data_IF_211860467606
#
_entry.id   IF_211860467606
#
_cell.length_a   1.000
_cell.length_b   1.000
_cell.length_c   1.000
_cell.angle_alpha   90.00
_cell.angle_beta   90.00
_cell.angle_gamma   90.00
#
_symmetry.space_group_name_H-M   'P 1'
#
loop_
_entity.id
_entity.type
_entity.pdbx_description
1 polymer ?
#
# COMPACT_ATOMS: atom_id res chain seq x y z
N UNK A 1 39.04 8.41 -5.77
CA UNK A 1 37.77 8.21 -6.70
C UNK A 1 37.10 6.91 -7.16
N UNK A 2 35.50 7.43 -7.61
CA UNK A 2 35.25 5.40 -7.77
C UNK A 2 36.04 5.19 -9.24
N UNK A 3 36.26 4.05 -9.34
CA UNK A 3 37.01 3.25 -10.56
C UNK A 3 36.03 3.30 -11.74
N UNK A 4 36.14 3.55 -12.90
CA UNK A 4 35.57 3.96 -13.80
C UNK A 4 36.00 2.40 -14.65
N UNK A 5 34.95 2.38 -15.88
CA UNK A 5 35.46 1.13 -16.57
C UNK A 5 35.24 1.64 -18.23
N UNK A 6 35.92 1.51 -19.18
CA UNK A 6 35.98 1.76 -20.92
C UNK A 6 34.44 1.36 -21.14
N UNK A 7 33.39 1.14 -20.32
CA UNK A 7 32.07 0.68 -20.55
C UNK A 7 30.92 1.57 -20.25
N UNK A 8 31.24 2.65 -19.43
CA UNK A 8 31.48 3.23 -18.44
C UNK A 8 30.08 4.29 -19.14
N UNK A 9 30.02 4.54 -20.33
CA UNK A 9 29.32 5.66 -20.88
C UNK A 9 28.21 4.77 -21.59
N UNK A 10 28.07 3.25 -21.62
CA UNK A 10 27.25 2.58 -22.50
C UNK A 10 26.24 2.17 -21.22
N UNK A 11 26.83 1.51 -20.27
CA UNK A 11 26.34 1.58 -18.80
C UNK A 11 25.05 2.35 -18.58
N UNK A 12 26.00 3.98 -18.79
CA UNK A 12 24.84 5.40 -18.29
C UNK A 12 24.05 4.95 -18.98
N UNK A 13 24.08 4.79 -20.55
CA UNK A 13 22.73 4.80 -21.66
C UNK A 13 21.59 3.96 -21.16
N UNK A 14 22.09 2.61 -20.90
CA UNK A 14 21.30 2.01 -20.71
C UNK A 14 20.49 2.44 -19.18
N UNK A 15 21.56 2.81 -18.37
CA UNK A 15 20.61 2.95 -17.14
C UNK A 15 19.49 4.85 -17.24
N UNK A 16 19.36 5.38 -18.38
CA UNK A 16 18.48 6.26 -18.21
C UNK A 16 17.85 5.80 -19.15
N UNK A 17 17.09 4.21 -19.34
CA UNK A 17 15.62 4.14 -20.27
C UNK A 17 14.83 3.78 -19.35
N UNK A 18 15.45 3.44 -17.97
CA UNK A 18 14.00 3.25 -17.08
C UNK A 18 13.40 4.28 -16.13
N UNK A 19 13.15 4.04 -14.85
CA UNK A 19 12.46 5.12 -13.91
C UNK A 19 14.14 4.98 -13.32
N UNK A 20 14.18 6.34 -12.49
CA UNK A 20 15.53 6.43 -11.99
C UNK A 20 15.91 5.77 -11.11
N UNK A 21 15.22 4.61 -10.47
CA UNK A 21 15.81 3.99 -9.31
C UNK A 21 15.43 4.35 -8.02
N UNK A 22 16.13 3.50 -7.11
CA UNK A 22 16.20 3.46 -5.96
C UNK A 22 17.81 3.85 -5.28
N UNK A 23 17.74 4.88 -6.40
CA UNK A 23 19.01 5.46 -5.79
C UNK A 23 18.74 6.73 -4.84
N UNK A 24 19.42 7.54 -3.38
CA UNK A 24 18.98 8.13 -2.78
C UNK A 24 19.32 9.93 -3.52
N UNK A 25 18.63 10.77 -3.62
CA UNK A 25 18.27 12.37 -4.02
C UNK A 25 19.53 12.91 -4.27
N UNK A 26 20.96 12.81 -3.73
CA UNK A 26 22.10 12.81 -3.98
C UNK A 26 23.14 11.97 -5.14
N UNK A 27 22.28 10.60 -4.84
CA UNK A 27 23.35 10.19 -5.53
C UNK A 27 22.66 9.36 -7.14
N UNK A 28 23.39 9.38 -8.02
CA UNK A 28 23.12 9.43 -9.27
C UNK A 28 23.97 7.97 -9.67
N UNK A 29 22.98 7.73 -11.19
CA UNK A 29 23.19 6.69 -11.11
C UNK A 29 25.01 6.55 -11.31
N UNK A 30 25.62 5.81 -11.04
CA UNK A 30 27.68 4.94 -10.77
C UNK A 30 27.01 4.42 -11.52
N UNK A 31 27.62 4.03 -12.89
CA UNK A 31 27.99 3.05 -13.84
C UNK A 31 28.97 1.71 -12.59
N UNK A 32 29.14 1.72 -12.06
CA UNK A 32 29.88 0.30 -11.08
C UNK A 32 28.91 0.01 -10.28
N UNK A 33 27.94 0.23 -9.89
CA UNK A 33 26.68 0.34 -8.74
C UNK A 33 24.96 0.37 -9.39
N UNK A 34 24.79 -0.86 -9.29
CA UNK A 34 23.65 -1.27 -9.71
C UNK A 34 22.54 -0.43 -8.28
N UNK A 35 21.71 0.45 -8.55
CA UNK A 35 20.88 0.78 -7.69
C UNK A 35 19.45 1.25 -8.29
N UNK A 36 19.73 0.98 -9.61
CA UNK A 36 18.12 1.28 -10.41
C UNK A 36 17.28 0.22 -10.82
N UNK A 37 16.80 0.77 -12.29
CA UNK A 37 15.91 -0.84 -12.62
C UNK A 37 16.34 -1.17 -13.16
N UNK A 38 17.53 -1.38 -13.72
CA UNK A 38 18.48 -2.54 -14.58
C UNK A 38 19.38 -2.93 -13.80
N UNK A 39 20.53 -3.99 -13.74
CA UNK A 39 19.54 -4.80 -14.41
C UNK A 39 18.23 -5.73 -13.14
N UNK A 40 16.85 -5.83 -14.04
CA UNK A 40 15.65 -6.10 -12.94
C UNK A 40 16.15 -6.81 -11.61
N UNK A 41 17.06 -7.94 -11.45
CA UNK A 41 17.66 -8.84 -10.34
C UNK A 41 18.27 -8.39 -9.23
N UNK A 42 19.02 -7.27 -9.86
CA UNK A 42 19.64 -6.58 -8.96
C UNK A 42 19.50 -5.22 -8.36
N UNK A 43 20.45 -4.26 -7.60
CA UNK A 43 20.08 -2.89 -6.59
C UNK A 43 19.27 -3.17 -5.74
N UNK A 44 18.36 -1.80 -5.41
CA UNK A 44 18.00 -1.56 -4.21
C UNK A 44 16.06 -1.92 -4.32
N UNK A 45 15.25 -2.81 -4.35
CA UNK A 45 14.14 -3.36 -4.36
C UNK A 45 12.82 -2.06 -3.53
N UNK A 46 12.88 -1.23 -4.55
CA UNK A 46 11.58 -0.18 -4.20
C UNK A 46 10.48 -0.88 -5.05
N UNK A 47 9.15 -0.12 -4.61
CA UNK A 47 8.08 -0.77 -5.80
C UNK A 47 8.18 -0.12 -6.94
N UNK A 48 8.03 -0.52 -8.45
CA UNK A 48 8.47 -0.43 -9.51
C UNK A 48 9.93 0.06 -9.79
N UNK A 49 10.87 -0.33 -8.67
CA UNK A 49 11.87 0.36 -8.98
C UNK A 49 11.86 2.46 -8.37
N UNK A 50 10.62 2.25 -7.98
CA UNK A 50 10.70 4.13 -7.98
C UNK A 50 12.16 4.46 -6.77
N UNK A 51 12.23 5.90 -6.88
CA UNK A 51 13.02 6.61 -5.58
C UNK A 51 12.77 6.17 -4.18
N UNK A 52 13.75 5.96 -4.02
CA UNK A 52 13.67 5.77 -2.56
C UNK A 52 13.59 7.22 -1.55
N UNK A 53 12.41 7.52 -0.87
CA UNK A 53 12.46 8.62 -0.10
C UNK A 53 13.02 8.35 1.08
N UNK A 54 14.38 8.85 1.53
CA UNK A 54 15.41 8.84 2.27
C UNK A 54 14.89 9.63 3.53
N UNK A 55 14.17 10.87 2.92
CA UNK A 55 13.43 11.79 4.37
C UNK A 55 11.97 12.05 4.10
N UNK A 56 11.27 10.96 4.97
CA UNK A 56 9.94 11.35 4.92
C UNK A 56 9.18 11.91 4.97
N UNK A 57 9.72 13.43 5.50
CA UNK A 57 8.85 14.56 5.32
C UNK A 57 9.25 15.49 3.60
N UNK A 58 9.71 14.57 3.06
CA UNK A 58 10.13 14.85 1.60
C UNK A 58 9.11 14.24 0.73
N UNK A 59 8.16 13.26 1.67
CA UNK A 59 7.05 12.80 0.72
C UNK A 59 6.19 13.12 0.11
N UNK A 60 5.81 14.63 0.25
CA UNK A 60 4.48 15.79 -0.04
C UNK A 60 5.12 16.39 -1.32
N UNK A 61 6.78 15.92 -2.06
CA UNK A 61 7.29 15.96 -2.61
C UNK A 61 6.54 15.18 -4.04
N UNK A 62 6.40 14.02 -4.46
CA UNK A 62 5.90 12.94 -5.00
C UNK A 62 3.75 12.77 -4.75
N UNK A 63 3.92 12.57 -6.10
CA UNK A 63 2.03 12.26 -6.04
C UNK A 63 1.53 11.39 -5.47
N UNK A 64 2.63 10.20 -5.63
CA UNK A 64 2.17 9.02 -4.93
C UNK A 64 3.18 8.21 -4.27
N UNK A 65 3.01 8.00 -2.61
CA UNK A 65 4.05 7.77 -1.93
C UNK A 65 3.89 6.09 -1.62
N UNK A 66 4.59 4.75 -2.02
CA UNK A 66 4.55 3.62 -1.70
C UNK A 66 4.63 3.54 -0.09
N UNK A 67 4.01 2.61 0.67
CA UNK A 67 4.32 2.65 2.11
C UNK A 67 4.04 0.97 2.32
N UNK A 68 5.07 0.10 3.00
CA UNK A 68 5.03 -1.14 3.18
C UNK A 68 4.28 -1.21 4.76
N UNK A 69 3.18 -2.20 4.92
CA UNK A 69 2.79 -2.22 6.32
C UNK A 69 3.40 -3.88 6.40
N UNK A 70 4.25 -4.40 6.85
CA UNK A 70 4.51 -5.59 7.03
C UNK A 70 3.72 -6.07 8.35
N UNK A 71 2.24 -6.48 8.71
CA UNK A 71 1.61 -7.01 9.46
C UNK A 71 0.97 -7.88 9.28
N UNK A 72 0.96 -9.09 9.89
CA UNK A 72 -0.33 -10.22 10.21
C UNK A 72 -0.87 -10.39 11.19
N UNK A 73 -0.76 -9.88 12.19
CA UNK A 73 -0.89 -9.74 13.19
C UNK A 73 -2.66 -10.50 13.54
N UNK A 74 -3.44 -9.68 12.85
CA UNK A 74 -4.83 -10.05 12.85
C UNK A 74 -5.77 -11.31 11.59
N UNK A 75 -4.19 -12.20 10.91
CA UNK A 75 -4.82 -13.52 10.65
C UNK A 75 -5.25 -14.70 11.63
N UNK A 76 -6.27 -15.37 10.93
CA UNK A 76 -7.50 -17.02 11.76
C UNK A 76 -6.71 -17.88 11.30
N UNK A 77 -6.04 -17.73 9.86
CA UNK A 77 -5.87 -19.26 9.62
C UNK A 77 -3.56 -19.40 9.46
N UNK A 78 -3.33 -18.26 8.45
CA UNK A 78 -2.08 -18.67 8.36
C UNK A 78 -1.36 -17.30 8.11
N UNK A 79 -0.30 -17.47 9.10
CA UNK A 79 0.27 -15.80 9.23
C UNK A 79 1.52 -15.92 7.57
N UNK A 80 2.28 -15.08 7.72
CA UNK A 80 2.96 -14.91 6.47
C UNK A 80 2.92 -13.55 5.66
N UNK A 81 1.73 -13.06 5.80
CA UNK A 81 1.63 -11.82 4.97
C UNK A 81 2.43 -10.65 5.42
N UNK A 82 2.82 -10.61 6.34
CA UNK A 82 3.92 -9.53 6.79
C UNK A 82 4.84 -9.43 5.73
N UNK A 83 5.32 -10.89 4.94
CA UNK A 83 6.61 -10.16 3.98
C UNK A 83 5.28 -9.86 2.57
N UNK A 84 4.34 -9.55 2.63
CA UNK A 84 4.18 -8.95 1.26
C UNK A 84 4.66 -7.83 0.79
N UNK A 85 4.48 -6.84 1.56
CA UNK A 85 5.33 -5.81 0.86
C UNK A 85 6.65 -5.90 0.24
N UNK A 86 7.81 -7.09 0.62
CA UNK A 86 8.91 -7.14 0.58
C UNK A 86 8.39 -8.52 -0.76
N UNK A 87 7.66 -8.83 -1.12
CA UNK A 87 7.37 -9.88 -2.26
C UNK A 87 6.62 -9.21 -3.38
N UNK A 88 6.12 -7.97 -3.09
CA UNK A 88 5.10 -7.64 -3.72
C UNK A 88 6.09 -6.22 -4.68
N UNK A 89 6.91 -5.76 -3.85
CA UNK A 89 8.29 -4.96 -4.62
C UNK A 89 9.32 -5.26 -5.30
N UNK A 90 9.56 -7.06 -4.70
CA UNK A 90 10.38 -7.94 -5.41
C UNK A 90 9.79 -8.14 -7.44
N UNK A 91 8.22 -8.64 -7.23
CA UNK A 91 8.14 -8.68 -8.13
C UNK A 91 7.86 -7.81 -9.55
N UNK A 92 7.20 -6.23 -8.23
CA UNK A 92 7.68 -4.90 -9.09
C UNK A 92 8.58 -4.65 -9.90
N UNK A 93 9.58 -5.34 -9.79
CA UNK A 93 11.14 -5.45 -10.84
C UNK A 93 11.31 -5.67 -11.86
N UNK A 94 10.20 -6.57 -12.32
CA UNK A 94 9.69 -6.95 -13.99
C UNK A 94 9.01 -6.79 -14.62
N UNK A 95 8.19 -5.44 -13.94
CA UNK A 95 7.39 -4.42 -14.79
C UNK A 95 7.55 -3.58 -15.35
N UNK A 96 7.41 -2.66 -16.61
CA UNK A 96 7.36 -1.67 -16.96
C UNK A 96 6.88 -0.77 -16.37
N UNK A 97 6.68 0.86 -16.55
CA UNK A 97 5.99 1.75 -16.34
C UNK A 97 5.09 1.90 -17.47
N UNK A 98 5.43 1.91 -18.12
CA UNK A 98 4.10 2.01 -20.07
C UNK A 98 3.28 0.55 -19.81
N UNK A 99 2.08 1.13 -19.89
CA UNK A 99 0.64 0.25 -19.93
C UNK A 99 0.48 -0.33 -21.47
N UNK A 100 0.52 -1.14 -21.98
CA UNK A 100 0.45 -1.39 -23.36
C UNK A 100 -0.67 -1.07 -24.46
N UNK A 101 -2.11 -1.84 -23.77
CA UNK A 101 -3.29 -1.38 -24.05
C UNK A 101 -3.57 0.26 -24.02
N UNK A 102 -3.58 0.69 -22.69
CA UNK A 102 -4.10 2.03 -22.33
C UNK A 102 -2.69 3.20 -23.12
N UNK A 103 -1.94 2.98 -23.62
CA UNK A 103 -0.93 3.81 -24.48
C UNK A 103 -0.44 4.41 -23.37
N UNK A 104 -0.47 4.40 -22.28
CA UNK A 104 0.02 5.66 -21.16
C UNK A 104 1.64 4.76 -20.04
N UNK A 105 2.42 5.61 -20.38
CA UNK A 105 3.48 5.94 -19.31
C UNK A 105 3.51 6.34 -17.91
N UNK A 106 3.50 5.41 -16.86
CA UNK A 106 3.27 6.44 -15.70
C UNK A 106 4.16 7.44 -15.53
N UNK A 107 5.44 7.32 -15.92
CA UNK A 107 6.45 8.51 -15.79
C UNK A 107 5.83 9.80 -15.66
N UNK A 108 5.08 9.66 -17.39
CA UNK A 108 4.38 11.38 -17.77
C UNK A 108 3.29 11.10 -16.99
N UNK A 109 2.68 10.42 -15.97
CA UNK A 109 1.47 11.28 -15.71
C UNK A 109 1.60 11.20 -13.60
N UNK A 110 2.59 10.66 -13.14
CA UNK A 110 2.76 10.80 -11.84
C UNK A 110 3.91 10.68 -11.27
N UNK A 111 3.99 11.36 -10.48
CA UNK A 111 5.67 11.02 -9.76
C UNK A 111 5.36 9.76 -8.33
N UNK A 112 5.83 9.10 -8.48
CA UNK A 112 6.22 7.84 -7.52
C UNK A 112 7.78 7.70 -6.60
N UNK A 113 7.39 7.49 -5.41
CA UNK A 113 8.49 7.26 -4.29
C UNK A 113 7.57 5.88 -3.64
N UNK A 114 9.06 5.18 -2.99
CA UNK A 114 8.68 4.52 -2.01
C UNK A 114 9.11 4.93 -0.44
N UNK A 115 8.23 5.33 0.38
CA UNK A 115 9.11 5.40 1.83
C UNK A 115 9.72 4.29 2.30
N UNK A 116 10.09 3.16 2.31
CA UNK A 116 9.90 2.09 3.09
C UNK A 116 8.32 1.19 3.60
N UNK A 117 8.79 1.09 4.87
CA UNK A 117 8.19 0.29 5.81
C UNK A 117 7.25 0.80 7.02
N UNK A 118 6.33 0.37 7.26
CA UNK A 118 5.65 1.13 8.52
C UNK A 118 6.54 0.35 9.81
N UNK A 119 6.93 0.68 11.27
CA UNK A 119 7.85 0.12 12.15
C UNK A 119 6.59 -0.58 13.02
N UNK A 120 6.39 -1.77 12.73
CA UNK A 120 4.95 -2.25 12.98
C UNK A 120 5.81 -3.23 14.43
N UNK A 121 5.02 -3.63 15.48
CA UNK A 121 5.59 -4.09 16.89
C UNK A 121 4.68 -5.49 17.00
N UNK A 122 5.33 -6.58 16.52
CA UNK A 122 4.54 -7.99 16.44
C UNK A 122 3.96 -8.33 17.47
N UNK A 123 4.27 -8.27 19.03
CA UNK A 123 3.34 -8.85 19.84
C UNK A 123 2.42 -7.02 20.62
N UNK A 124 2.31 -6.45 19.75
CA UNK A 124 1.28 -5.50 20.17
C UNK A 124 0.74 -4.80 18.81
N UNK A 125 -0.57 -5.39 18.94
CA UNK A 125 -1.37 -4.57 17.41
C UNK A 125 -2.21 -3.58 17.80
N UNK A 126 -2.34 -2.84 18.62
CA UNK A 126 -2.83 -0.96 18.81
C UNK A 126 -1.65 -0.31 18.76
N UNK A 127 -0.05 -0.92 19.50
CA UNK A 127 0.92 -0.09 18.89
C UNK A 127 1.19 -0.44 17.77
N UNK A 128 0.75 -0.82 16.66
CA UNK A 128 1.12 -1.40 15.37
C UNK A 128 0.09 -0.71 14.74
N UNK A 129 -1.03 -0.50 15.40
CA UNK A 129 -2.14 0.08 14.46
C UNK A 129 -1.62 2.15 14.62
N UNK A 130 -1.42 2.43 15.93
CA UNK A 130 -0.93 3.66 15.91
C UNK A 130 0.20 4.36 15.44
N UNK A 131 1.15 2.89 14.66
CA UNK A 131 2.38 3.29 14.10
C UNK A 131 1.64 3.80 12.73
N UNK A 132 0.54 2.49 11.92
CA UNK A 132 0.06 2.45 10.57
C UNK A 132 -0.17 3.69 10.44
N UNK A 133 -1.54 4.30 11.48
CA UNK A 133 -2.10 5.33 11.35
C UNK A 133 -1.71 6.91 11.57
N UNK A 134 -0.22 6.79 11.91
CA UNK A 134 0.59 7.59 12.01
C UNK A 134 1.10 8.04 10.48
N UNK A 135 1.57 6.77 10.48
CA UNK A 135 2.81 7.23 8.66
C UNK A 135 1.67 7.35 7.90
N UNK A 136 0.38 6.70 7.66
CA UNK A 136 -0.78 7.19 6.61
C UNK A 136 -1.01 8.56 6.75
N UNK A 137 -1.55 8.52 7.90
CA UNK A 137 -1.57 10.27 8.22
C UNK A 137 -1.02 11.20 7.59
N UNK A 138 0.89 10.58 8.31
CA UNK A 138 1.97 12.29 7.35
C UNK A 138 1.97 11.73 5.94
N UNK A 139 1.90 10.57 5.20
CA UNK A 139 1.67 10.96 4.25
C UNK A 139 0.59 11.78 3.35
N UNK A 140 -0.76 11.19 3.95
CA UNK A 140 -1.64 12.00 3.47
C UNK A 140 -1.61 13.53 4.02
N UNK A 141 -1.38 13.83 4.61
CA UNK A 141 -1.35 14.99 5.04
C UNK A 141 0.06 16.09 4.43
N UNK A 142 0.50 15.50 3.92
CA UNK A 142 2.11 15.87 3.09
C UNK A 142 1.01 16.03 1.62
N UNK A 143 -0.05 15.65 1.23
CA UNK A 143 -0.61 16.01 -0.17
C UNK A 143 -0.15 15.05 -1.04
N UNK A 144 0.54 13.72 -0.49
CA UNK A 144 0.88 12.53 -1.29
C UNK A 144 -0.12 11.41 -1.09
N UNK A 145 -0.32 11.10 -2.11
CA UNK A 145 -1.42 9.61 -1.87
C UNK A 145 -0.72 8.24 -1.84
N UNK A 146 -1.45 8.12 -0.40
CA UNK A 146 -0.70 6.68 0.39
C UNK A 146 -0.55 5.56 -0.49
N UNK A 147 0.13 5.04 -0.99
CA UNK A 147 -0.32 3.39 -1.80
C UNK A 147 0.18 2.62 -0.77
N UNK A 148 -0.61 1.61 -0.34
CA UNK A 148 -0.19 0.89 0.85
C UNK A 148 0.14 -0.38 0.22
N UNK A 149 0.93 -0.90 1.19
CA UNK A 149 1.43 -2.52 0.34
C UNK A 149 1.21 -3.73 2.08
N UNK A 150 0.23 -4.18 1.87
CA UNK A 150 -0.13 -4.97 2.99
C UNK A 150 0.27 -6.59 2.72
N UNK A 151 0.31 -7.20 4.12
CA UNK A 151 0.14 -7.39 5.00
C UNK A 151 -1.51 -8.01 5.08
N UNK A 152 -1.88 -8.39 6.37
CA UNK A 152 -3.06 -8.87 6.41
C UNK A 152 -4.35 -7.86 6.64
N UNK A 153 -5.70 -8.13 6.50
CA UNK A 153 -6.74 -7.05 5.76
C UNK A 153 -7.13 -6.19 7.21
N UNK A 154 -6.50 -6.80 8.68
CA UNK A 154 -7.01 -6.12 9.59
C UNK A 154 -5.71 -4.25 9.81
N UNK A 155 -4.78 -4.33 8.85
CA UNK A 155 -4.65 -2.97 8.14
C UNK A 155 -5.31 -1.71 7.69
N UNK A 156 -6.35 -2.29 7.19
CA UNK A 156 -7.18 -1.45 6.87
C UNK A 156 -7.55 -0.46 7.39
N UNK A 157 -8.22 -0.87 8.90
CA UNK A 157 -9.00 0.16 10.39
C UNK A 157 -8.13 0.97 10.21
N UNK A 158 -6.81 0.79 10.41
CA UNK A 158 -6.00 1.52 11.04
C UNK A 158 -5.59 2.55 9.70
N UNK A 159 -5.38 2.20 8.41
CA UNK A 159 -5.45 2.69 7.28
C UNK A 159 -6.39 4.20 7.35
N UNK A 160 -7.54 3.73 7.15
CA UNK A 160 -8.62 4.65 6.80
C UNK A 160 -8.43 5.60 8.41
N UNK A 161 -8.63 4.99 9.55
CA UNK A 161 -7.99 5.85 10.82
C UNK A 161 -7.22 7.01 10.76
N UNK A 162 -6.00 7.07 9.56
CA UNK A 162 -4.85 7.97 9.40
C UNK A 162 -5.67 8.82 8.42
N UNK A 163 -5.77 9.07 7.99
CA UNK A 163 -6.59 9.37 7.12
C UNK A 163 -7.92 10.41 7.07
N UNK A 164 -8.57 9.51 7.97
CA UNK A 164 -9.90 10.39 8.87
C UNK A 164 -9.28 11.21 10.06
N UNK A 165 -8.44 11.47 10.64
CA UNK A 165 -7.75 11.98 11.39
C UNK A 165 -7.57 13.18 10.56
N UNK A 166 -6.95 12.91 9.55
CA UNK A 166 -5.61 14.41 8.42
C UNK A 166 -7.40 15.09 7.83
N UNK A 167 -8.56 14.31 7.82
CA UNK A 167 -9.51 15.62 6.98
C UNK A 167 -10.72 15.50 8.24
N UNK A 168 -11.83 16.73 7.92
CA UNK A 168 -12.97 16.55 8.08
C UNK A 168 -14.00 16.56 6.85
N UNK A 169 -13.96 16.05 5.99
CA UNK A 169 -15.07 15.42 4.79
C UNK A 169 -14.84 14.19 5.07
N UNK A 170 -16.31 13.88 4.71
CA UNK A 170 -16.63 12.52 4.63
C UNK A 170 -16.01 11.74 3.73
N UNK A 171 -15.57 10.38 4.46
CA UNK A 171 -14.85 9.52 3.65
C UNK A 171 -15.35 7.93 3.20
N UNK A 172 -15.42 8.18 1.70
CA UNK A 172 -15.94 6.73 1.28
C UNK A 172 -15.55 5.46 0.68
N UNK A 173 -15.52 4.63 0.69
CA UNK A 173 -14.11 3.37 0.96
C UNK A 173 -15.11 2.47 -0.48
N UNK A 174 -14.17 1.97 -1.17
CA UNK A 174 -14.25 0.95 -1.75
C UNK A 174 -13.72 -0.21 -1.85
N UNK A 175 -14.15 -1.10 -1.16
CA UNK A 175 -13.85 -2.29 -1.06
C UNK A 175 -14.05 -3.68 -2.08
N UNK A 176 -12.63 -4.02 -2.52
CA UNK A 176 -12.71 -5.06 -3.73
C UNK A 176 -12.51 -6.25 -3.23
N UNK A 177 -13.14 -7.10 -2.28
CA UNK A 177 -13.06 -9.04 -2.04
C UNK A 177 -14.32 -9.51 -2.24
N UNK A 178 -13.78 -10.83 -1.90
CA UNK A 178 -14.97 -11.96 -1.85
C UNK A 178 -15.55 -11.94 -0.10
N UNK A 179 -14.47 -11.12 0.76
CA UNK A 179 -15.13 -11.45 2.32
C UNK A 179 -15.77 -10.29 2.74
N UNK A 180 -16.26 -9.67 3.29
CA UNK A 180 -17.23 -8.84 3.79
C UNK A 180 -16.62 -8.01 5.02
N UNK A 181 -15.67 -8.54 5.70
CA UNK A 181 -14.76 -7.97 6.83
C UNK A 181 -15.41 -6.75 7.56
N UNK A 182 -16.82 -6.79 7.91
CA UNK A 182 -17.35 -6.22 9.01
C UNK A 182 -17.91 -6.52 9.70
N UNK A 183 -17.33 -7.82 10.68
CA UNK A 183 -17.67 -8.45 12.11
C UNK A 183 -17.23 -7.52 12.63
N UNK A 184 -18.09 -7.80 14.14
CA UNK A 184 -17.98 -6.10 15.33
C UNK A 184 -16.47 -7.15 15.79
N UNK A 185 -16.68 -8.40 16.10
CA UNK A 185 -15.53 -9.12 16.46
C UNK A 185 -15.46 -10.83 15.87
N UNK A 186 -14.05 -11.29 15.96
CA UNK A 186 -14.00 -12.56 15.48
C UNK A 186 -13.45 -13.34 16.80
N UNK A 187 -12.10 -13.61 16.76
CA UNK A 187 -10.98 -14.02 17.79
C UNK A 187 -11.04 -13.13 18.54
N UNK A 188 -10.97 -11.42 18.27
CA UNK A 188 -10.31 -10.57 18.88
C UNK A 188 -11.09 -9.38 17.90
N UNK A 189 -11.37 -8.30 18.15
CA UNK A 189 -11.52 -7.17 17.49
C UNK A 189 -10.76 -6.58 16.61
N UNK A 190 -9.78 -6.83 16.81
CA UNK A 190 -8.79 -6.50 15.33
C UNK A 190 -8.08 -7.41 14.76
N UNK A 191 -8.94 -8.09 14.06
CA UNK A 191 -9.01 -9.56 12.98
C UNK A 191 -9.34 -8.82 11.79
N UNK A 192 -8.64 -9.38 10.72
CA UNK A 192 -8.65 -9.26 9.52
C UNK A 192 -9.76 -9.60 8.68
N UNK A 193 -10.66 -10.08 9.54
CA UNK A 193 -12.11 -10.08 9.18
C UNK A 193 -13.27 -8.59 9.87
N UNK A 194 -12.38 -7.99 10.55
CA UNK A 194 -13.41 -6.39 11.37
C UNK A 194 -13.12 -5.28 11.00
N UNK A 195 -12.14 -4.66 10.45
CA UNK A 195 -11.03 -3.79 9.79
C UNK A 195 -13.24 -2.20 9.39
N UNK A 196 -13.67 -2.98 8.53
CA UNK A 196 -14.76 -1.93 8.29
C UNK A 196 -16.13 -2.26 9.59
N UNK A 197 -16.32 -2.59 10.07
CA UNK A 197 -16.69 -2.96 11.37
C UNK A 197 -16.21 -1.50 12.06
N UNK A 198 -15.28 -1.16 12.60
CA UNK A 198 -14.56 -0.29 13.19
C UNK A 198 -14.08 1.31 12.92
N UNK A 199 -13.58 1.01 11.04
CA UNK A 199 -13.36 2.01 10.49
C UNK A 199 -14.82 3.09 10.21
N UNK A 200 -16.21 2.42 10.21
CA UNK A 200 -17.22 3.01 9.71
C UNK A 200 -18.03 3.57 11.61
N UNK A 201 -17.70 2.93 12.30
CA UNK A 201 -17.56 3.61 13.94
C UNK A 201 -16.97 5.17 13.91
N UNK A 202 -15.73 5.41 12.97
CA UNK A 202 -15.48 6.62 13.01
C UNK A 202 -16.25 7.82 12.49
N UNK A 203 -16.50 8.92 12.99
CA UNK A 203 -17.40 9.81 12.72
C UNK A 203 -17.49 10.28 11.12
N UNK A 204 -16.04 10.53 10.77
CA UNK A 204 -16.35 11.18 8.96
C UNK A 204 -16.36 9.84 8.25
N UNK A 205 -16.24 8.77 8.13
CA UNK A 205 -16.18 7.52 7.79
C UNK A 205 -17.88 6.65 7.81
N UNK A 206 -18.98 7.36 7.27
CA UNK A 206 -20.36 6.66 7.52
C UNK A 206 -20.31 5.50 6.57
N UNK A 207 -20.77 4.33 7.73
CA UNK A 207 -21.09 3.08 6.74
C UNK A 207 -21.81 3.08 5.35
N UNK A 208 -22.72 3.65 4.72
CA UNK A 208 -23.29 4.09 4.15
C UNK A 208 -22.56 4.88 2.64
N UNK A 209 -21.14 4.66 3.06
CA UNK A 209 -20.41 5.27 2.16
C UNK A 209 -19.48 4.06 2.18
N UNK A 210 -19.58 3.33 2.39
CA UNK A 210 -19.26 1.62 2.16
C UNK A 210 -19.01 1.10 0.97
N UNK A 211 -18.87 1.27 -0.13
CA UNK A 211 -18.68 0.12 -0.96
C UNK A 211 -17.99 -1.14 -0.85
N UNK A 212 -18.65 -2.58 -1.50
CA UNK A 212 -18.07 -3.81 -1.49
C UNK A 212 -18.60 -4.01 -2.54
N UNK A 213 -17.63 -4.67 -3.27
CA UNK A 213 -17.91 -5.54 -4.69
C UNK A 213 -16.89 -6.93 -4.88
N UNK A 214 -17.77 -7.73 -5.17
CA UNK A 214 -17.55 -9.09 -5.18
C UNK A 214 -16.76 -9.86 -3.99
N UNK A 215 -18.50 -9.67 -3.30
CA UNK A 215 -18.77 -10.46 -1.89
C UNK A 215 -19.54 -11.82 -2.14
N UNK A 216 -19.18 -12.63 -1.89
CA UNK A 216 -19.85 -13.96 -1.96
C UNK A 216 -19.62 -15.57 -1.63
N UNK A 217 -19.71 -16.47 -1.67
CA UNK A 217 -20.16 -17.44 -1.82
C UNK A 217 -20.02 -18.32 0.06
N UNK A 218 -19.10 -19.11 0.96
CA UNK A 218 -19.57 -19.85 2.00
C UNK A 218 -18.39 -19.43 2.97
N UNK A 219 -17.72 -18.13 2.72
CA UNK A 219 -17.01 -17.49 3.53
C UNK A 219 -17.18 -15.80 4.09
N UNK A 220 -18.84 -15.64 3.73
CA UNK A 220 -19.42 -14.76 5.08
C UNK A 220 -20.44 -15.36 5.62
N UNK A 221 -19.88 -14.51 6.78
CA UNK A 221 -20.35 -14.93 7.93
C UNK A 221 -22.01 -14.37 8.59
N UNK A 222 -23.30 -14.67 8.71
CA UNK A 222 -24.54 -14.48 8.94
C UNK A 222 -23.83 -13.36 9.48
N UNK A 223 -23.52 -13.15 10.77
CA UNK A 223 -23.28 -11.61 11.49
C UNK A 223 -22.45 -10.54 10.56
N UNK A 224 -21.65 -10.92 9.98
CA UNK A 224 -21.37 -9.87 8.68
C UNK A 224 -22.37 -9.44 7.43
N UNK A 225 -23.54 -10.27 7.21
CA UNK A 225 -24.23 -10.05 6.65
C UNK A 225 -25.52 -8.97 7.25
N UNK A 226 -25.46 -9.35 8.81
CA UNK A 226 -26.68 -8.32 9.48
C UNK A 226 -25.77 -7.15 10.34
N UNK A 227 -24.76 -7.00 9.98
CA UNK A 227 -23.89 -5.59 10.01
C UNK A 227 -23.65 -4.78 8.80
N UNK A 228 -23.94 -5.32 7.74
CA UNK A 228 -23.70 -4.83 6.13
C UNK A 228 -25.49 -4.15 6.37
N UNK A 229 -26.33 -5.10 6.26
CA UNK A 229 -27.81 -4.04 6.32
C UNK A 229 -27.74 -3.54 7.70
N UNK A 230 -27.69 -3.99 8.37
CA UNK A 230 -28.62 -2.73 9.71
C UNK A 230 -27.44 -1.47 9.34
N UNK A 231 -26.17 -1.45 8.94
CA UNK A 231 -25.54 -0.51 8.72
C UNK A 231 -25.69 0.03 7.14
N UNK A 232 -26.40 -0.12 6.53
CA UNK A 232 -26.69 0.31 5.02
C UNK A 232 -25.47 0.38 4.53
N UNK A 233 -24.62 -0.56 3.89
CA UNK A 233 -23.73 -0.37 3.28
C UNK A 233 -24.23 -0.95 2.04
N UNK A 234 -23.45 -0.64 1.01
CA UNK A 234 -23.90 -0.67 -0.29
C UNK A 234 -22.85 -2.22 -0.89
N UNK A 235 -23.60 -3.19 -1.06
CA UNK A 235 -23.37 -4.20 -1.70
C UNK A 235 -23.20 -4.95 -3.37
N UNK A 236 -22.18 -5.15 -3.61
CA UNK A 236 -22.62 -6.05 -5.24
C UNK A 236 -21.65 -7.70 -5.05
N UNK A 237 -22.82 -8.36 -5.14
CA UNK A 237 -22.11 -9.63 -4.95
C UNK A 237 -21.39 -9.91 -6.24
N UNK A 238 -20.85 -11.48 -6.16
CA UNK A 238 -19.93 -11.92 -7.53
C UNK A 238 -21.10 -12.33 -8.52
N UNK A 239 -22.31 -12.32 -8.31
CA UNK A 239 -23.57 -12.46 -9.22
C UNK A 239 -23.33 -11.57 -9.41
N UNK A 240 -23.59 -9.50 -8.99
CA UNK A 240 -24.13 -8.79 -10.06
C UNK A 240 -22.85 -7.73 -10.93
N UNK A 241 -21.18 -8.57 -10.74
CA UNK A 241 -20.40 -8.24 -11.48
C UNK A 241 -20.17 -8.84 -12.71
#
# INVERSE_FOLDING_TARGET
SIPTTRHDAEVKKNLEIGLPGASSLEDKNIPTFSRGELPHFAGINTFLKAPFCENVHDVGKYDVTCLGVPFDGGTTYRSGTRFGPQGIRRISALYTPYHYEMGIDLREQMTLCDAGDVFTIPANIEKSFDQISNAVGHVFSSGSFPLILGGDHSIGFPTIRGIAACTTKKIGIIHVDRHADIQEKDLDERMHTTPYFHATNIPNVPATNLVQIGIGGWQVPRPAVEHMVSRRTNIFTMEDV
#
